data_IF_708838968098
#
_entry.id   IF_708838968098
#
_cell.length_a   1.000
_cell.length_b   1.000
_cell.length_c   1.000
_cell.angle_alpha   90.00
_cell.angle_beta   90.00
_cell.angle_gamma   90.00
#
_symmetry.space_group_name_H-M   'P 1'
#
loop_
_entity.id
_entity.type
_entity.pdbx_description
1 polymer ?
#
# COMPACT_ATOMS: atom_id res chain seq x y z
N UNK A 1 -2.96 -8.98 6.17
CA UNK A 1 -3.83 -9.61 5.37
C UNK A 1 -3.14 -10.99 4.81
N UNK A 2 -2.19 -11.03 5.37
CA UNK A 2 -1.67 -12.66 5.31
C UNK A 2 -1.80 -13.60 6.37
N UNK A 3 -1.82 -13.54 8.00
CA UNK A 3 -2.00 -13.58 9.22
C UNK A 3 -3.32 -14.03 8.55
N UNK A 4 -4.62 -13.04 8.41
CA UNK A 4 -5.88 -13.39 8.37
C UNK A 4 -6.12 -14.43 7.23
N UNK A 5 -5.19 -14.84 6.10
CA UNK A 5 -5.47 -15.54 5.11
C UNK A 5 -4.76 -17.20 6.03
N UNK A 6 -3.77 -17.29 6.78
CA UNK A 6 -3.22 -18.51 7.07
C UNK A 6 -4.28 -18.75 8.27
N UNK A 7 -5.26 -18.15 8.95
CA UNK A 7 -6.23 -18.75 9.98
C UNK A 7 -7.20 -19.16 9.16
N UNK A 8 -7.64 -18.31 8.17
CA UNK A 8 -8.60 -19.22 7.55
C UNK A 8 -8.13 -20.15 6.04
N UNK A 9 -7.08 -20.16 6.18
CA UNK A 9 -6.40 -21.41 5.29
C UNK A 9 -6.43 -22.86 6.13
N UNK A 10 -6.09 -22.77 7.42
CA UNK A 10 -6.12 -24.25 8.34
C UNK A 10 -7.47 -23.87 9.05
N UNK A 11 -8.77 -23.30 8.85
CA UNK A 11 -9.86 -23.61 8.49
C UNK A 11 -10.60 -24.44 7.18
N UNK A 12 -10.05 -23.67 6.34
CA UNK A 12 -10.78 -24.07 5.26
C UNK A 12 -9.41 -25.67 4.76
N UNK A 13 -8.61 -26.34 5.17
CA UNK A 13 -7.81 -27.60 5.26
C UNK A 13 -7.43 -28.13 3.50
N UNK A 14 -6.91 -26.91 2.78
CA UNK A 14 -6.72 -27.08 1.65
C UNK A 14 -5.06 -26.67 1.42
N UNK A 15 -4.32 -27.38 1.52
CA UNK A 15 -2.87 -27.00 1.64
C UNK A 15 -2.25 -26.56 0.18
N UNK A 16 -2.63 -27.10 -0.75
CA UNK A 16 -1.91 -26.92 -2.50
C UNK A 16 -1.97 -26.13 -3.09
N UNK A 17 -3.32 -24.67 -2.63
CA UNK A 17 -3.30 -23.62 -3.33
C UNK A 17 -1.87 -22.26 -3.10
N UNK A 18 -1.64 -22.38 -4.56
CA UNK A 18 -0.19 -21.46 -4.17
C UNK A 18 -0.38 -19.98 -4.13
N UNK A 19 -0.41 -19.67 -3.10
CA UNK A 19 -0.78 -18.48 -2.39
C UNK A 19 -0.01 -17.15 -3.49
N UNK A 20 1.23 -17.18 -3.38
CA UNK A 20 2.37 -16.31 -3.59
C UNK A 20 2.35 -16.38 -5.59
N UNK A 21 1.36 -17.59 -6.21
CA UNK A 21 1.70 -17.49 -7.19
C UNK A 21 0.43 -17.15 -8.10
N UNK A 22 -0.76 -17.15 -7.60
CA UNK A 22 -1.77 -17.09 -8.26
C UNK A 22 -3.16 -16.74 -6.97
N UNK A 23 -3.55 -14.98 -7.08
CA UNK A 23 -4.53 -14.69 -6.18
C UNK A 23 -5.54 -15.20 -6.28
N UNK A 24 -6.49 -15.12 -7.57
CA UNK A 24 -7.65 -15.53 -8.36
C UNK A 24 -7.77 -17.01 -7.67
N UNK A 25 -7.14 -17.79 -8.10
CA UNK A 25 -6.67 -19.07 -7.92
C UNK A 25 -7.41 -19.55 -6.22
N UNK A 26 -6.05 -19.11 -5.84
CA UNK A 26 -6.62 -18.99 -4.30
C UNK A 26 -7.81 -18.85 -4.01
N UNK A 27 -8.24 -17.25 -3.82
CA UNK A 27 -9.17 -17.04 -3.44
C UNK A 27 -10.90 -17.65 -4.08
N UNK A 28 -10.82 -17.93 -5.19
CA UNK A 28 -11.91 -19.01 -6.02
C UNK A 28 -11.71 -20.08 -4.98
N UNK A 29 -10.53 -21.21 -4.56
CA UNK A 29 -10.60 -22.40 -3.97
C UNK A 29 -11.18 -21.90 -2.49
N UNK A 30 -11.48 -20.55 -2.05
CA UNK A 30 -11.57 -20.73 -0.85
C UNK A 30 -12.98 -19.94 -0.77
N UNK A 31 -13.64 -20.34 -2.09
CA UNK A 31 -15.08 -20.13 -2.11
C UNK A 31 -15.35 -18.56 -2.46
N UNK A 32 -14.27 -17.48 -3.27
CA UNK A 32 -14.72 -16.18 -3.32
C UNK A 32 -15.21 -15.97 -5.08
N UNK A 33 -16.37 -15.31 -4.92
CA UNK A 33 -16.38 -15.52 -6.51
C UNK A 33 -15.58 -14.82 -7.38
N UNK A 34 -15.42 -15.66 -8.46
CA UNK A 34 -14.49 -15.45 -9.78
C UNK A 34 -14.79 -13.74 -10.09
N UNK A 35 -16.37 -13.20 -10.09
CA UNK A 35 -16.43 -11.70 -11.10
C UNK A 35 -16.00 -10.79 -10.02
N UNK A 36 -15.80 -11.20 -8.60
CA UNK A 36 -15.14 -9.93 -8.03
C UNK A 36 -13.81 -9.29 -7.48
N UNK A 37 -13.73 -8.29 -8.00
CA UNK A 37 -12.91 -7.79 -8.71
C UNK A 37 -10.89 -8.13 -7.50
N UNK A 38 -10.21 -8.77 -8.07
CA UNK A 38 -9.53 -8.98 -7.09
C UNK A 38 -7.48 -8.18 -7.63
N UNK A 39 -7.19 -7.81 -6.93
CA UNK A 39 -5.69 -7.06 -7.05
C UNK A 39 -4.78 -8.28 -8.23
N UNK A 40 -3.81 -7.84 -8.36
CA UNK A 40 -2.64 -8.72 -9.25
C UNK A 40 -2.19 -9.75 -8.01
N UNK A 41 -1.86 -10.99 -8.22
CA UNK A 41 -0.75 -11.64 -6.99
C UNK A 41 0.94 -11.02 -6.83
N UNK A 42 1.10 -11.67 -6.02
CA UNK A 42 2.48 -10.97 -5.82
C UNK A 42 3.21 -11.10 -6.58
N UNK A 43 3.63 -12.28 -7.21
CA UNK A 43 4.17 -13.08 -8.60
C UNK A 43 3.86 -11.56 -9.70
N UNK A 44 2.67 -11.56 -10.42
CA UNK A 44 2.40 -10.81 -11.45
C UNK A 44 2.59 -9.11 -10.95
N UNK A 45 2.68 -8.67 -9.57
CA UNK A 45 3.35 -7.57 -9.35
C UNK A 45 4.23 -7.35 -9.64
N UNK A 46 5.37 -8.22 -8.86
CA UNK A 46 6.88 -8.16 -9.19
C UNK A 46 7.27 -8.05 -10.72
N UNK A 47 6.38 -9.05 -11.58
CA UNK A 47 7.39 -9.16 -13.17
C UNK A 47 6.26 -7.71 -13.61
N UNK A 48 5.20 -6.90 -13.11
CA UNK A 48 5.51 -5.66 -13.42
C UNK A 48 5.90 -4.66 -13.25
N UNK A 49 5.92 -4.67 -11.86
CA UNK A 49 7.16 -3.55 -11.70
C UNK A 49 8.86 -3.90 -12.27
N UNK A 50 9.55 -4.49 -12.44
CA UNK A 50 10.12 -5.20 -13.14
C UNK A 50 10.12 -4.97 -14.39
N UNK A 51 9.07 -5.19 -15.38
CA UNK A 51 8.82 -4.97 -16.37
C UNK A 51 9.18 -3.32 -16.95
N UNK A 52 8.21 -2.38 -15.82
CA UNK A 52 8.17 -0.73 -15.71
C UNK A 52 9.80 -0.42 -15.88
N UNK A 53 10.21 -0.86 -14.61
CA UNK A 53 11.93 -0.44 -14.18
C UNK A 53 12.59 -1.15 -15.43
N UNK A 54 12.17 -1.86 -16.49
CA UNK A 54 13.26 -2.23 -17.47
C UNK A 54 12.90 -1.26 -18.62
N UNK A 55 11.93 -0.61 -18.26
CA UNK A 55 11.72 0.86 -19.99
C UNK A 55 12.85 1.97 -19.40
N UNK A 56 12.85 2.33 -17.95
CA UNK A 56 13.71 3.31 -17.32
C UNK A 56 14.93 2.90 -16.84
N UNK A 57 15.30 1.62 -17.36
CA UNK A 57 16.66 1.11 -16.97
C UNK A 57 17.93 1.95 -16.55
N UNK A 58 18.24 2.80 -17.21
CA UNK A 58 19.35 4.13 -17.33
C UNK A 58 18.96 5.10 -15.96
N UNK A 59 17.52 4.64 -15.13
CA UNK A 59 17.34 5.95 -13.39
C UNK A 59 17.53 5.06 -12.56
N UNK A 60 17.72 3.68 -12.55
CA UNK A 60 18.10 3.13 -11.45
C UNK A 60 19.61 2.87 -11.63
N UNK A 61 20.18 2.80 -10.27
CA UNK A 61 21.74 2.58 -9.88
C UNK A 61 21.97 1.15 -10.04
N UNK A 62 23.37 0.67 -10.78
CA UNK A 62 23.35 -0.84 -10.77
C UNK A 62 22.58 -1.47 -9.97
N UNK A 63 23.07 -1.33 -7.95
CA UNK A 63 22.52 -1.70 -6.92
C UNK A 63 21.40 -1.96 -6.44
N UNK A 64 20.73 -0.85 -7.18
CA UNK A 64 19.03 -0.79 -7.09
C UNK A 64 18.16 -1.76 -8.23
N UNK A 65 19.09 -1.75 -9.21
CA UNK A 65 18.74 -2.77 -10.82
C UNK A 65 18.75 -4.25 -9.85
N UNK A 66 20.19 -4.60 -8.94
CA UNK A 66 19.99 -5.73 -8.78
C UNK A 66 19.19 -6.25 -8.13
N UNK A 67 19.00 -5.39 -6.64
CA UNK A 67 18.25 -5.37 -5.70
C UNK A 67 16.84 -6.15 -6.13
N UNK A 68 16.34 -5.10 -7.25
CA UNK A 68 14.92 -5.69 -8.14
C UNK A 68 14.95 -7.02 -8.44
N UNK A 69 15.65 -7.14 -9.15
CA UNK A 69 16.07 -8.31 -10.27
C UNK A 69 15.69 -9.70 -8.93
N UNK A 70 16.75 -9.55 -7.88
CA UNK A 70 16.62 -10.69 -6.97
C UNK A 70 15.72 -10.41 -6.39
N UNK A 71 14.96 -9.58 -6.15
CA UNK A 71 13.38 -9.65 -5.37
C UNK A 71 12.23 -10.17 -6.07
N UNK A 72 12.19 -10.28 -7.57
CA UNK A 72 11.46 -10.71 -8.39
C UNK A 72 11.90 -12.66 -8.60
N UNK A 73 13.16 -12.54 -8.56
CA UNK A 73 13.89 -14.31 -8.90
C UNK A 73 13.50 -14.72 -6.99
N UNK A 74 13.75 -14.26 -5.88
CA UNK A 74 13.25 -14.53 -4.89
C UNK A 74 11.39 -14.96 -4.78
N UNK A 75 11.02 -14.29 -5.17
CA UNK A 75 9.55 -14.12 -4.99
C UNK A 75 8.71 -15.55 -6.13
N UNK A 76 9.43 -15.53 -7.37
CA UNK A 76 9.12 -16.92 -8.56
C UNK A 76 9.52 -18.16 -7.93
N UNK A 77 10.72 -17.91 -6.67
CA UNK A 77 11.15 -19.30 -6.25
C UNK A 77 10.79 -19.76 -5.23
N UNK A 78 9.75 -18.77 -4.66
CA UNK A 78 8.36 -18.78 -3.05
C UNK A 78 7.44 -19.07 -4.05
N UNK A 79 7.10 -18.65 -5.12
CA UNK A 79 5.61 -19.12 -5.47
C UNK A 79 5.94 -20.57 -5.95
N UNK A 80 6.81 -21.45 -6.00
CA UNK A 80 6.83 -22.24 -6.78
C UNK A 80 7.27 -23.62 -5.89
N UNK A 81 7.23 -22.86 -4.73
CA UNK A 81 7.71 -23.92 -3.03
C UNK A 81 7.06 -23.95 -1.70
N UNK A 82 6.83 -22.64 -1.77
CA UNK A 82 6.39 -21.84 -0.10
C UNK A 82 4.57 -22.69 0.20
N UNK A 83 4.43 -23.52 1.08
CA UNK A 83 3.41 -23.79 1.36
C UNK A 83 2.25 -22.95 2.28
N UNK A 84 1.16 -22.74 2.54
CA UNK A 84 0.28 -21.92 3.36
C UNK A 84 1.06 -22.30 5.10
N UNK A 85 0.96 -21.00 5.87
CA UNK A 85 0.94 -21.44 7.48
C UNK A 85 2.38 -20.40 7.84
N UNK A 86 3.30 -21.56 8.21
CA UNK A 86 4.48 -20.79 8.73
C UNK A 86 5.57 -20.46 7.95
N UNK A 87 5.84 -21.83 6.63
CA UNK A 87 6.46 -21.36 5.21
C UNK A 87 6.22 -20.05 4.44
N UNK A 88 4.88 -19.64 4.23
CA UNK A 88 4.41 -18.74 3.93
C UNK A 88 4.92 -16.85 4.80
N UNK A 89 4.86 -17.26 5.60
CA UNK A 89 4.81 -16.16 7.32
C UNK A 89 6.15 -15.91 6.59
N UNK A 90 7.53 -16.97 6.94
CA UNK A 90 8.79 -16.97 6.72
C UNK A 90 9.24 -16.37 5.20
N UNK A 91 8.83 -16.33 4.18
CA UNK A 91 8.78 -16.62 2.96
C UNK A 91 8.57 -14.47 2.42
N UNK A 92 7.66 -13.98 3.28
CA UNK A 92 6.86 -12.94 3.40
C UNK A 92 8.05 -12.33 4.29
N UNK A 93 8.46 -12.97 5.44
CA UNK A 93 9.39 -11.68 5.78
C UNK A 93 10.48 -11.38 5.62
N UNK A 94 10.98 -12.76 4.39
CA UNK A 94 12.34 -12.45 3.45
C UNK A 94 11.82 -11.27 2.55
N UNK A 95 10.80 -11.59 1.65
CA UNK A 95 10.25 -10.68 0.70
C UNK A 95 10.05 -9.06 1.73
N UNK A 96 9.73 -9.25 2.67
CA UNK A 96 9.89 -7.27 3.18
C UNK A 96 10.73 -7.03 3.18
N UNK A 97 12.32 -7.96 3.65
CA UNK A 97 13.48 -7.27 3.91
C UNK A 97 13.78 -6.91 2.84
N UNK A 98 13.36 -7.80 1.83
CA UNK A 98 14.43 -7.17 0.22
C UNK A 98 13.75 -6.28 -0.18
N UNK A 99 12.49 -5.97 0.12
CA UNK A 99 11.71 -4.53 -0.39
C UNK A 99 12.16 -3.33 0.27
N UNK A 100 12.20 -3.52 1.84
CA UNK A 100 12.75 -2.58 2.35
C UNK A 100 14.00 -2.14 1.75
N UNK A 101 15.15 -3.10 1.50
CA UNK A 101 16.78 -2.71 0.93
C UNK A 101 16.82 -1.84 -0.33
N UNK A 102 15.32 -2.45 -1.71
CA UNK A 102 15.57 -2.40 -2.30
C UNK A 102 14.93 -0.40 -2.40
N UNK A 103 13.76 -0.10 -1.27
CA UNK A 103 13.12 1.31 -0.93
C UNK A 103 14.44 2.12 -0.42
N UNK A 104 15.43 1.72 0.13
CA UNK A 104 16.70 2.24 0.27
C UNK A 104 17.53 2.71 -0.59
N UNK A 105 18.09 1.54 -1.39
CA UNK A 105 18.94 2.19 -2.55
C UNK A 105 18.25 3.00 -3.32
N UNK A 106 17.28 3.02 -3.80
CA UNK A 106 16.05 3.82 -4.62
C UNK A 106 15.88 5.17 -4.02
N UNK A 107 16.20 5.10 -2.85
CA UNK A 107 16.17 6.73 -1.72
C UNK A 107 17.39 6.95 -1.48
N UNK A 108 18.27 6.15 -1.31
CA UNK A 108 20.29 7.00 -1.26
C UNK A 108 20.46 7.21 -2.80
N UNK A 109 19.73 6.17 -3.65
CA UNK A 109 20.96 6.69 -5.37
C UNK A 109 20.37 7.21 -6.40
N UNK A 110 19.11 7.14 -6.05
CA UNK A 110 18.06 7.33 -7.30
C UNK A 110 18.36 8.70 -7.54
N UNK A 111 18.76 9.75 -8.40
CA UNK A 111 18.73 10.91 -8.89
C UNK A 111 16.57 12.04 -8.79
N UNK A 112 16.78 12.93 -7.59
CA UNK A 112 15.72 13.43 -7.87
C UNK A 112 15.05 14.37 -9.01
N UNK A 113 15.32 13.88 -9.57
CA UNK A 113 14.36 14.07 -11.38
C UNK A 113 12.45 13.60 -11.16
N UNK A 114 12.10 13.58 -11.92
CA UNK A 114 10.87 13.33 -12.11
C UNK A 114 10.60 11.73 -12.44
N UNK A 115 11.69 11.01 -13.00
CA UNK A 115 11.06 9.46 -12.45
C UNK A 115 10.97 8.90 -11.22
N UNK A 116 12.02 9.76 -10.22
CA UNK A 116 11.78 9.57 -8.76
C UNK A 116 11.17 9.99 -7.92
N UNK A 117 10.48 11.44 -8.41
CA UNK A 117 9.00 11.57 -7.99
C UNK A 117 7.82 10.88 -8.54
N UNK A 118 7.61 10.20 -9.58
CA UNK A 118 6.75 9.28 -9.98
C UNK A 118 6.66 8.04 -8.95
N UNK A 119 8.22 7.51 -9.04
CA UNK A 119 7.92 6.48 -8.33
C UNK A 119 7.68 6.53 -7.00
N UNK A 120 7.99 8.01 -5.93
CA UNK A 120 7.21 8.00 -4.82
C UNK A 120 5.78 8.18 -5.08
N UNK A 121 5.56 9.17 -5.72
CA UNK A 121 3.98 9.72 -6.44
C UNK A 121 2.99 8.22 -6.32
N UNK A 122 3.54 7.05 -6.88
CA UNK A 122 2.85 5.66 -6.46
C UNK A 122 3.13 4.93 -5.47
N UNK A 123 4.21 5.07 -4.82
CA UNK A 123 4.17 4.11 -3.55
C UNK A 123 3.21 5.12 -2.50
N UNK A 124 3.17 6.31 -2.76
CA UNK A 124 2.03 7.01 -1.76
C UNK A 124 0.59 6.78 -1.89
N UNK A 125 0.33 7.01 -3.29
CA UNK A 125 -0.41 6.98 -3.72
C UNK A 125 -1.04 4.79 -3.37
N UNK A 126 -0.75 4.18 -3.27
CA UNK A 126 -1.07 2.69 -3.28
C UNK A 126 -1.44 2.77 -1.83
N UNK A 127 0.00 3.23 -0.75
CA UNK A 127 -0.04 2.76 0.44
C UNK A 127 -1.11 3.70 1.25
N UNK A 128 -1.65 4.66 0.34
CA UNK A 128 -2.96 5.58 0.87
C UNK A 128 -4.05 4.91 0.49
N UNK A 129 -4.22 4.64 -0.47
CA UNK A 129 -5.20 3.11 -0.62
C UNK A 129 -5.89 2.43 0.14
N UNK A 130 -4.11 1.56 0.55
CA UNK A 130 -4.30 0.19 0.73
C UNK A 130 -4.80 0.50 2.57
N UNK A 131 -4.46 1.28 3.03
CA UNK A 131 -4.27 1.67 4.61
C UNK A 131 -5.71 2.30 4.49
N UNK A 132 -6.16 3.22 3.65
CA UNK A 132 -7.50 3.65 3.84
C UNK A 132 -8.75 2.23 3.80
N UNK A 133 -8.54 1.55 2.60
CA UNK A 133 -9.41 0.31 2.49
C UNK A 133 -9.17 -0.66 3.78
N UNK A 134 -8.19 -1.08 4.28
CA UNK A 134 -7.81 -1.97 5.51
C UNK A 134 -8.58 -1.53 6.79
N UNK A 135 -8.25 -0.45 6.65
CA UNK A 135 -8.58 0.59 7.92
C UNK A 135 -10.62 0.35 7.94
N UNK A 136 -11.09 0.89 6.87
CA UNK A 136 -12.49 0.57 6.62
C UNK A 136 -12.94 -0.50 7.19
N UNK A 137 -12.24 -1.75 6.23
CA UNK A 137 -13.07 -2.76 6.26
C UNK A 137 -12.28 -3.42 8.15
N UNK A 138 -11.32 -3.45 8.80
CA UNK A 138 -10.91 -3.60 10.06
C UNK A 138 -11.76 -2.87 11.29
N UNK A 139 -12.38 -1.90 10.65
CA UNK A 139 -13.34 -1.03 11.94
C UNK A 139 -14.31 -0.61 11.95
N UNK A 140 -14.51 -1.38 10.96
CA UNK A 140 -16.25 -1.51 10.19
C UNK A 140 -17.17 -1.81 11.66
N UNK A 141 -18.41 -2.05 12.07
CA UNK A 141 -19.31 -2.95 12.34
C UNK A 141 -19.42 -4.37 12.21
N UNK A 142 -19.07 -4.98 13.27
CA UNK A 142 -18.81 -6.40 12.96
C UNK A 142 -17.59 -7.28 12.44
N UNK A 143 -17.25 -6.27 12.43
CA UNK A 143 -15.24 -6.44 12.71
C UNK A 143 -14.93 -7.78 13.50
N UNK A 144 -14.23 -8.61 13.36
CA UNK A 144 -13.62 -10.14 14.15
C UNK A 144 -12.95 -9.88 15.12
N UNK A 145 -13.04 -10.33 16.06
CA UNK A 145 -12.07 -10.85 17.30
C UNK A 145 -10.75 -10.43 16.64
N UNK A 146 -9.81 -9.79 17.19
CA UNK A 146 -8.26 -9.34 16.53
C UNK A 146 -8.52 -8.36 15.47
N UNK A 147 -9.22 -8.22 14.78
CA UNK A 147 -9.19 -7.37 13.34
C UNK A 147 -8.38 -6.03 13.69
N UNK A 148 -8.57 -5.27 15.14
CA UNK A 148 -7.71 -4.18 15.56
C UNK A 148 -5.94 -4.45 15.29
N UNK A 149 -5.80 -5.48 15.80
CA UNK A 149 -4.00 -5.85 16.41
C UNK A 149 -4.16 -6.22 15.11
N UNK A 150 -4.42 -7.31 14.20
CA UNK A 150 -4.11 -7.18 12.46
C UNK A 150 -4.02 -6.05 11.76
N UNK A 151 -4.85 -4.97 12.18
CA UNK A 151 -4.42 -3.70 11.72
C UNK A 151 -3.43 -2.92 11.88
N UNK A 152 -3.17 -3.22 13.31
CA UNK A 152 -1.75 -2.34 13.68
C UNK A 152 -0.27 -3.68 13.29
N UNK A 153 -0.73 -4.45 13.13
CA UNK A 153 0.21 -5.34 12.58
C UNK A 153 0.74 -5.41 11.33
N UNK A 154 -0.33 -4.79 10.31
CA UNK A 154 -0.16 -4.52 8.90
C UNK A 154 0.55 -3.27 8.97
N UNK A 155 -0.15 -2.36 9.54
CA UNK A 155 0.44 -0.89 9.36
C UNK A 155 1.89 -0.43 10.28
N UNK A 156 2.17 -1.83 10.56
CA UNK A 156 3.82 -1.83 11.62
C UNK A 156 3.63 -0.75 12.80
N UNK A 157 2.62 -0.58 13.41
CA UNK A 157 1.94 0.50 14.32
C UNK A 157 1.76 0.05 15.40
N UNK A 158 2.30 -0.73 16.04
CA UNK A 158 2.06 -1.85 17.36
C UNK A 158 2.88 -0.65 18.21
N UNK A 159 3.68 -0.63 18.05
CA UNK A 159 4.38 -0.40 19.53
C UNK A 159 4.03 1.34 19.30
N UNK A 160 3.98 1.68 18.36
CA UNK A 160 3.05 3.47 18.57
C UNK A 160 2.12 3.44 19.11
N UNK A 161 0.84 2.71 18.80
CA UNK A 161 -0.29 2.98 19.64
C UNK A 161 0.04 2.67 20.65
N UNK A 162 0.55 1.49 21.30
CA UNK A 162 0.79 1.39 22.34
C UNK A 162 1.64 2.68 23.96
N UNK A 163 2.45 3.26 22.85
CA UNK A 163 2.95 3.98 24.00
C UNK A 163 2.16 5.23 24.02
N UNK A 164 0.96 5.88 22.83
CA UNK A 164 -0.04 6.48 22.58
C UNK A 164 -1.44 6.90 23.49
N UNK A 165 -1.81 5.04 23.44
CA UNK A 165 -2.83 5.00 23.67
C UNK A 165 -3.49 4.23 24.32
N UNK A 166 -4.26 4.13 25.68
CA UNK A 166 -4.42 2.87 26.65
C UNK A 166 -5.19 1.85 26.10
N UNK A 167 -5.08 0.54 26.95
CA UNK A 167 -5.24 -0.58 26.23
C UNK A 167 -6.57 -0.64 26.01
N UNK A 168 -7.83 0.06 26.64
CA UNK A 168 -9.18 0.14 26.37
C UNK A 168 -9.31 1.53 25.35
N UNK A 169 -8.89 1.89 24.56
CA UNK A 169 -9.00 2.57 23.37
C UNK A 169 -9.44 2.29 22.25
N UNK A 170 -10.94 2.58 22.09
CA UNK A 170 -11.57 2.17 20.62
C UNK A 170 -11.47 2.89 19.04
N UNK A 171 -11.97 2.39 18.40
CA UNK A 171 -11.89 2.62 16.95
C UNK A 171 -11.14 4.01 16.55
N UNK A 172 -11.32 4.67 17.43
CA UNK A 172 -11.06 6.13 17.16
C UNK A 172 -9.32 6.24 17.36
N UNK A 173 -8.73 5.46 18.20
CA UNK A 173 -7.20 5.64 18.22
C UNK A 173 -6.93 4.74 16.92
N UNK A 174 -7.19 3.97 16.33
CA UNK A 174 -6.74 3.35 15.51
C UNK A 174 -6.90 4.07 13.68
N UNK A 175 -8.06 4.77 14.12
CA UNK A 175 -8.15 5.91 12.88
C UNK A 175 -6.99 7.18 13.33
N UNK A 176 -7.10 7.64 14.25
CA UNK A 176 -6.40 8.85 14.98
C UNK A 176 -4.75 8.43 14.17
N UNK A 177 -4.50 7.25 14.55
CA UNK A 177 -2.84 6.66 14.29
C UNK A 177 -2.92 6.46 12.90
N UNK A 178 -3.83 5.87 11.93
CA UNK A 178 -3.36 5.09 11.24
C UNK A 178 -4.15 6.10 9.87
N UNK A 179 -4.69 6.98 10.04
CA UNK A 179 -5.53 7.88 9.24
C UNK A 179 -5.24 9.63 9.50
N UNK A 180 -5.02 9.58 9.92
CA UNK A 180 -4.89 11.12 10.65
C UNK A 180 -3.34 11.96 11.25
N UNK A 181 -2.84 11.32 11.71
CA UNK A 181 -1.10 11.35 12.40
C UNK A 181 -0.60 11.55 10.83
N UNK A 182 -0.27 12.80 11.18
CA UNK A 182 0.65 13.46 10.03
C UNK A 182 2.25 13.30 10.34
N UNK A 183 2.83 12.54 12.01
CA UNK A 183 3.90 11.72 12.08
C UNK A 183 4.79 10.25 11.72
N UNK A 184 2.96 9.84 11.69
CA UNK A 184 3.27 8.25 11.36
C UNK A 184 3.58 7.76 9.75
N UNK A 185 4.45 7.68 9.49
CA UNK A 185 4.49 7.32 7.89
C UNK A 185 3.90 6.34 7.35
N UNK A 186 3.23 5.36 8.42
CA UNK A 186 1.92 4.74 7.49
C UNK A 186 0.72 5.09 7.31
N UNK A 187 0.37 6.23 8.61
CA UNK A 187 -0.77 7.07 8.14
C UNK A 187 -1.47 7.01 6.53
N UNK A 188 -2.73 7.93 6.21
CA UNK A 188 -2.96 8.20 5.07
C UNK A 188 -2.65 9.54 4.88
N UNK A 189 -2.48 10.42 5.67
CA UNK A 189 -2.68 11.59 5.92
C UNK A 189 -0.90 11.88 5.63
N UNK A 190 -0.37 11.31 6.23
CA UNK A 190 1.26 11.44 6.05
C UNK A 190 1.52 11.04 4.44
N UNK A 191 0.90 9.89 3.68
CA UNK A 191 1.16 9.61 2.31
C UNK A 191 0.22 11.08 1.78
N UNK A 192 -0.59 11.60 1.79
CA UNK A 192 -0.93 12.58 1.10
C UNK A 192 -0.57 13.73 1.05
N UNK A 193 0.55 14.08 2.47
CA UNK A 193 0.93 15.34 2.42
C UNK A 193 2.59 15.57 1.76
N UNK A 194 3.16 13.82 1.36
CA UNK A 194 4.07 13.88 0.85
C UNK A 194 3.42 13.66 -0.67
N UNK A 195 2.89 13.22 -1.02
CA UNK A 195 2.30 13.32 -2.06
C UNK A 195 2.19 14.51 -2.84
N UNK A 196 1.35 15.58 -2.02
CA UNK A 196 0.63 17.08 -2.23
C UNK A 196 2.60 17.27 -2.51
N UNK A 197 3.76 17.51 -1.92
CA UNK A 197 5.31 17.97 -2.18
C UNK A 197 5.98 17.58 -3.35
N UNK A 198 5.47 16.17 -3.33
CA UNK A 198 5.85 15.42 -4.73
C UNK A 198 5.36 15.98 -5.99
N UNK A 199 3.59 16.25 -5.81
CA UNK A 199 2.98 16.72 -7.32
C UNK A 199 3.61 18.56 -7.44
N UNK A 200 3.53 19.05 -6.45
CA UNK A 200 4.14 20.51 -6.89
C UNK A 200 5.17 20.63 -7.36
N UNK A 201 6.14 19.40 -7.64
CA UNK A 201 7.21 19.64 -8.02
C UNK A 201 7.58 19.16 -9.20
N UNK A 202 6.16 18.44 -10.12
CA UNK A 202 6.64 17.55 -10.90
C UNK A 202 6.24 19.36 -12.09
N UNK A 203 7.14 18.91 -13.19
CA UNK A 203 6.92 20.12 -14.06
C UNK A 203 5.94 20.19 -15.17
N UNK A 204 5.45 21.22 -15.70
CA UNK A 204 4.32 21.49 -16.30
C UNK A 204 3.02 21.81 -15.92
N UNK A 205 2.76 22.46 -14.63
CA UNK A 205 2.31 23.74 -13.86
C UNK A 205 1.76 24.30 -14.91
N UNK A 206 0.34 24.54 -14.99
CA UNK A 206 -0.40 25.41 -15.76
C UNK A 206 0.24 26.30 -16.02
N UNK A 207 0.88 27.07 -17.22
CA UNK A 207 1.43 28.57 -17.04
C UNK A 207 0.61 29.69 -16.92
N UNK A 208 -0.10 29.83 -16.46
CA UNK A 208 -1.22 30.65 -16.18
C UNK A 208 -1.74 31.02 -14.99
N UNK A 209 -0.57 30.46 -14.09
CA UNK A 209 -0.85 30.46 -12.27
C UNK A 209 -1.68 29.76 -11.58
N UNK A 210 -2.42 28.84 -12.51
CA UNK A 210 -3.66 28.03 -11.67
C UNK A 210 -2.79 26.64 -11.69
N UNK A 211 -3.35 26.13 -10.59
CA UNK A 211 -3.20 25.02 -9.86
C UNK A 211 -3.86 23.82 -10.88
N UNK A 212 -2.96 23.09 -11.22
CA UNK A 212 -3.27 21.29 -11.80
C UNK A 212 -4.22 20.66 -11.24
N UNK A 213 -5.24 20.26 -12.31
CA UNK A 213 -6.38 19.29 -11.10
C UNK A 213 -5.44 18.42 -10.32
N UNK A 214 -4.66 17.98 -10.73
CA UNK A 214 -4.14 16.79 -9.30
C UNK A 214 -3.23 17.59 -8.26
N UNK A 215 -3.07 18.72 -8.71
CA UNK A 215 -2.66 19.72 -7.74
C UNK A 215 -3.97 20.25 -6.70
N UNK A 216 -5.12 20.10 -7.72
CA UNK A 216 -6.31 20.39 -6.56
C UNK A 216 -7.21 19.41 -5.80
N UNK A 217 -6.69 18.20 -6.24
CA UNK A 217 -7.36 17.05 -5.96
C UNK A 217 -6.55 17.10 -4.40
N UNK A 218 -4.86 16.76 -4.21
CA UNK A 218 -4.60 16.70 -3.47
C UNK A 218 -4.26 17.55 -2.77
N UNK A 219 -4.88 18.77 -2.69
CA UNK A 219 -4.87 19.94 -1.70
C UNK A 219 -6.38 19.62 -0.75
N UNK A 220 -7.12 19.68 -1.81
CA UNK A 220 -8.32 19.19 -1.15
C UNK A 220 -8.24 17.95 -0.30
N UNK A 221 -7.97 16.81 -0.81
CA UNK A 221 -8.07 15.63 0.26
C UNK A 221 -6.88 15.69 1.17
N UNK A 222 -5.88 16.76 1.06
CA UNK A 222 -4.76 16.65 2.74
C UNK A 222 -5.52 17.77 3.63
N UNK A 223 -6.75 19.22 2.67
CA UNK A 223 -7.48 19.51 3.74
C UNK A 223 -8.24 19.06 4.80
N UNK A 224 -9.03 18.35 3.92
CA UNK A 224 -10.33 17.65 4.63
C UNK A 224 -9.82 16.27 5.53
N UNK A 225 -8.52 15.78 5.39
CA UNK A 225 -7.71 14.70 6.39
C UNK A 225 -6.86 16.12 7.75
N UNK A 226 -6.45 17.05 7.61
CA UNK A 226 -6.06 18.01 8.33
C UNK A 226 -7.15 18.49 9.28
N UNK A 227 -8.61 18.31 8.92
CA UNK A 227 -9.52 19.22 9.77
C UNK A 227 -10.42 18.17 9.99
N UNK A 228 -10.30 16.51 9.84
CA UNK A 228 -11.31 16.34 10.62
C UNK A 228 -10.94 15.28 11.50
N UNK A 229 -11.87 15.19 12.64
CA UNK A 229 -12.04 14.18 13.67
C UNK A 229 -11.84 12.61 13.46
N UNK A 230 -11.04 11.71 14.41
CA UNK A 230 -11.31 10.43 14.26
C UNK A 230 -12.91 9.71 14.10
N UNK A 231 -13.86 10.39 14.85
CA UNK A 231 -15.44 10.58 14.96
C UNK A 231 -15.89 10.54 13.79
N UNK A 232 -15.55 11.41 12.70
CA UNK A 232 -15.78 11.77 11.57
C UNK A 232 -15.69 10.78 10.55
N UNK A 233 -14.33 9.45 10.44
CA UNK A 233 -13.78 8.97 9.47
C UNK A 233 -14.78 7.59 9.28
N UNK A 234 -15.81 7.86 8.74
CA UNK A 234 -16.81 6.28 9.26
C UNK A 234 -15.98 5.42 8.37
N UNK A 235 -16.89 4.33 7.94
CA UNK A 235 -16.23 3.13 6.90
C UNK A 235 -16.50 3.97 5.59
N UNK A 236 -17.22 4.29 5.07
CA UNK A 236 -17.92 5.00 3.87
C UNK A 236 -16.93 6.22 3.86
N UNK A 237 -16.88 7.24 4.57
CA UNK A 237 -15.59 8.39 4.38
C UNK A 237 -14.50 7.55 3.96
N UNK A 238 -13.82 6.57 4.84
CA UNK A 238 -12.73 5.96 4.84
C UNK A 238 -13.09 5.14 3.00
N UNK A 239 -13.94 4.74 2.91
CA UNK A 239 -14.28 4.32 1.67
C UNK A 239 -13.69 5.44 0.17
N UNK A 240 -14.55 6.01 0.37
CA UNK A 240 -14.64 7.25 -0.32
C UNK A 240 -13.58 8.56 -0.39
N UNK A 241 -12.02 8.11 0.50
CA UNK A 241 -11.44 8.60 1.02
C UNK A 241 -10.68 7.68 -0.13
N UNK A 242 -10.33 6.10 0.55
CA UNK A 242 -9.31 5.48 -0.92
C UNK A 242 -9.83 5.78 -2.47
N UNK A 243 -11.08 6.18 -2.83
CA UNK A 243 -11.79 6.14 -4.28
C UNK A 243 -10.65 7.49 -4.86
N UNK A 244 -10.90 8.25 -3.92
CA UNK A 244 -10.33 9.74 -3.66
C UNK A 244 -8.99 9.94 -4.28
N UNK A 245 -8.13 9.06 -3.65
CA UNK A 245 -6.69 8.51 -4.00
C UNK A 245 -6.28 7.77 -5.18
N UNK A 246 -7.47 7.08 -5.78
CA UNK A 246 -7.42 6.70 -7.07
C UNK A 246 -7.94 7.32 -7.97
N UNK A 247 -8.24 8.29 -7.85
CA UNK A 247 -9.00 9.68 -8.77
C UNK A 247 -7.48 10.26 -9.07
N UNK A 248 -6.73 10.98 -7.91
CA UNK A 248 -5.82 11.03 -8.05
C UNK A 248 -4.72 10.40 -8.92
N UNK A 249 -5.00 9.22 -8.66
CA UNK A 249 -3.62 8.68 -9.58
C UNK A 249 -4.40 8.88 -11.39
N UNK A 250 -5.36 8.44 -11.44
CA UNK A 250 -5.92 8.63 -12.82
C UNK A 250 -5.71 10.15 -13.58
N UNK A 251 -5.71 11.63 -12.57
CA UNK A 251 -5.52 12.39 -12.49
C UNK A 251 -4.19 12.82 -13.28
N UNK A 252 -3.17 12.06 -12.34
CA UNK A 252 -1.58 11.79 -12.33
C UNK A 252 -1.14 11.27 -13.62
N UNK A 253 -1.95 10.21 -14.34
CA UNK A 253 -1.72 9.26 -15.09
C UNK A 253 -2.22 10.12 -16.70
N UNK A 254 -3.61 10.65 -16.46
CA UNK A 254 -3.92 11.46 -17.78
C UNK A 254 -3.10 12.95 -18.01
N UNK A 255 -2.17 13.20 -16.92
CA UNK A 255 -1.32 14.43 -17.29
C UNK A 255 -0.35 14.19 -17.76
N UNK A 256 0.22 13.11 -17.43
CA UNK A 256 2.07 13.12 -17.57
C UNK A 256 2.48 11.42 -18.23
N UNK A 257 1.05 10.71 -18.91
CA UNK A 257 1.62 9.48 -19.46
C UNK A 257 0.11 9.18 -20.53
N UNK A 258 -0.86 9.86 -20.85
CA UNK A 258 -1.53 10.04 -21.65
C UNK A 258 -1.61 11.31 -22.63
#
# INVERSE_FOLDING_TARGET
ILRAYNARLAELSNPDLPLLKDTRTYLEGIGIDAETPIPPGLLAAMDSAVSSASQIRDRFSPDGWLALADLRKTTRNFGARVQPGDDATRAMTVLLRKLAGFSGLVHENMYRFAGWRFLEIGRRLERGIQIAGITAWLTREGAPDGAHDMLLEIADSVMTHRRRYNVAAGANSYIDLLVLDPLNPRSVLFQIADLREQIEQLPGGDGNGKLSSATRAVLQLHTELRIADPEDMTTERLGALGDGIGQLADLIAHAYFV
#
